data_IF_082721699045
#
_entry.id   IF_082721699045
#
_cell.length_a   1.000
_cell.length_b   1.000
_cell.length_c   1.000
_cell.angle_alpha   90.00
_cell.angle_beta   90.00
_cell.angle_gamma   90.00
#
_symmetry.space_group_name_H-M   'P 1'
#
loop_
_entity.id
_entity.type
_entity.pdbx_description
1 polymer ?
#
# COMPACT_ATOMS: atom_id res chain seq x y z
N UNK A 1 -52.29 60.20 -1.19
CA UNK A 1 -50.82 60.90 -1.57
C UNK A 1 -49.81 59.64 -0.51
N UNK A 2 -49.19 58.09 -1.49
CA UNK A 2 -48.85 57.30 -0.45
C UNK A 2 -47.56 58.19 -0.56
N UNK A 3 -46.48 57.81 0.89
CA UNK A 3 -45.41 58.59 1.10
C UNK A 3 -44.96 58.10 0.37
N UNK A 4 -43.91 58.68 -0.65
CA UNK A 4 -42.73 58.11 -1.98
C UNK A 4 -41.57 57.72 -0.94
N UNK A 5 -40.91 58.67 0.04
CA UNK A 5 -40.29 58.11 1.26
C UNK A 5 -40.45 57.06 1.37
N UNK A 6 -41.74 56.46 1.89
CA UNK A 6 -41.97 54.91 2.71
C UNK A 6 -41.86 53.84 1.58
N UNK A 7 -41.57 54.36 0.20
CA UNK A 7 -41.06 53.28 -0.78
C UNK A 7 -39.96 53.29 -1.32
N UNK A 8 -39.34 54.39 -1.28
CA UNK A 8 -37.72 53.66 -0.90
C UNK A 8 -36.80 53.31 -0.18
N UNK A 9 -37.33 53.36 1.25
CA UNK A 9 -36.88 52.71 2.29
C UNK A 9 -37.19 51.64 2.50
N UNK A 10 -38.23 50.88 1.88
CA UNK A 10 -38.71 49.67 1.55
C UNK A 10 -37.85 49.02 0.82
N UNK A 11 -37.84 49.37 -0.38
CA UNK A 11 -37.00 48.68 -1.75
C UNK A 11 -35.53 48.67 -1.37
N UNK A 12 -35.00 49.95 -0.36
CA UNK A 12 -33.83 48.87 0.07
C UNK A 12 -32.98 47.89 0.80
N UNK A 13 -34.54 48.11 1.75
CA UNK A 13 -34.52 47.26 2.84
C UNK A 13 -34.34 45.32 2.60
N UNK A 14 -35.51 45.31 1.08
CA UNK A 14 -35.60 44.27 0.13
C UNK A 14 -34.39 43.78 -0.02
N UNK A 15 -33.44 44.83 -1.26
CA UNK A 15 -32.49 44.67 -1.60
C UNK A 15 -31.35 43.67 -1.03
N UNK A 16 -31.09 44.22 0.70
CA UNK A 16 -29.92 44.39 1.61
C UNK A 16 -30.37 42.87 1.74
N UNK A 17 -31.74 42.42 2.11
CA UNK A 17 -32.05 40.82 2.66
C UNK A 17 -31.72 39.76 1.14
N UNK A 18 -31.50 39.88 0.23
CA UNK A 18 -31.54 39.63 -1.13
C UNK A 18 -30.07 39.08 -1.36
N UNK A 19 -29.17 39.50 -0.78
CA UNK A 19 -27.67 39.50 -0.48
C UNK A 19 -27.19 38.44 0.98
N UNK A 20 -28.20 37.92 1.24
CA UNK A 20 -27.73 36.62 2.06
C UNK A 20 -27.92 35.68 0.63
N UNK A 21 -26.68 35.74 0.24
CA UNK A 21 -26.20 34.35 -0.87
C UNK A 21 -26.74 33.32 0.17
N UNK A 22 -27.54 32.03 -0.03
CA UNK A 22 -27.24 30.86 0.33
C UNK A 22 -25.52 30.19 -0.55
N UNK A 23 -24.88 30.85 0.19
CA UNK A 23 -23.57 30.30 -0.24
C UNK A 23 -23.89 28.93 -0.10
N UNK A 24 -24.06 28.03 -0.94
CA UNK A 24 -23.63 27.10 -1.13
C UNK A 24 -22.84 26.38 -0.57
N UNK A 25 -23.09 25.33 0.56
CA UNK A 25 -22.34 25.01 1.78
C UNK A 25 -21.70 24.16 0.77
N UNK A 26 -20.39 24.62 0.81
CA UNK A 26 -19.40 23.69 0.51
C UNK A 26 -18.71 22.38 0.61
N UNK A 27 -18.99 21.56 -0.34
CA UNK A 27 -18.75 20.30 0.18
C UNK A 27 -17.53 19.97 0.40
N UNK A 28 -16.55 19.82 1.86
CA UNK A 28 -15.19 19.68 1.65
C UNK A 28 -15.25 18.33 1.49
N UNK A 29 -13.49 18.77 0.91
CA UNK A 29 -12.73 17.89 0.16
C UNK A 29 -12.00 16.85 1.35
N UNK A 30 -11.86 15.85 1.46
CA UNK A 30 -11.62 14.90 2.83
C UNK A 30 -10.04 13.91 1.40
N UNK A 31 -9.23 14.81 1.83
CA UNK A 31 -7.66 14.62 1.39
C UNK A 31 -7.75 13.16 1.80
N UNK A 32 -6.32 12.46 0.93
CA UNK A 32 -5.69 11.86 1.73
C UNK A 32 -5.23 10.16 1.90
N UNK A 33 -6.75 9.98 1.54
CA UNK A 33 -7.61 8.33 2.40
C UNK A 33 -7.09 7.38 1.66
N UNK A 34 -6.03 6.90 2.53
CA UNK A 34 -5.32 5.37 1.47
C UNK A 34 -6.06 4.50 1.60
N UNK A 35 -5.72 3.82 0.37
CA UNK A 35 -6.94 2.68 -0.35
C UNK A 35 -5.48 1.30 -1.07
N UNK A 36 -6.30 0.28 -0.96
CA UNK A 36 -5.28 -0.64 -1.96
C UNK A 36 -6.36 -0.86 -2.72
N UNK A 37 -6.05 -0.89 -4.43
CA UNK A 37 -6.52 -1.03 -5.67
C UNK A 37 -6.69 -2.77 -5.33
N UNK A 38 -8.30 -3.16 -5.47
CA UNK A 38 -8.84 -4.80 -5.75
C UNK A 38 -8.80 -5.35 -7.44
N UNK A 39 -9.50 -4.34 -8.11
CA UNK A 39 -9.40 -4.74 -9.23
C UNK A 39 -9.55 -3.03 -10.28
N UNK A 40 -9.77 -2.92 -11.27
CA UNK A 40 -10.40 -1.89 -12.00
C UNK A 40 -11.62 -2.22 -12.75
N UNK A 41 -12.69 -1.78 -13.21
CA UNK A 41 -13.47 -1.97 -13.64
C UNK A 41 -13.93 -0.43 -14.44
N UNK A 42 -13.16 -0.92 -15.62
CA UNK A 42 -13.42 0.29 -17.11
C UNK A 42 -14.63 0.46 -17.33
N UNK A 43 -15.19 -0.90 -17.22
CA UNK A 43 -16.88 -0.59 -17.76
C UNK A 43 -17.71 0.28 -17.19
N UNK A 44 -17.23 0.51 -15.65
CA UNK A 44 -17.91 1.50 -14.93
C UNK A 44 -17.27 2.53 -14.63
N UNK A 45 -16.43 2.84 -15.24
CA UNK A 45 -15.24 3.86 -14.95
C UNK A 45 -14.64 4.15 -13.50
N UNK A 46 -14.22 2.96 -12.75
CA UNK A 46 -14.07 2.92 -11.50
C UNK A 46 -13.49 1.66 -11.46
N UNK A 47 -12.77 1.79 -9.47
CA UNK A 47 -12.22 0.71 -9.08
C UNK A 47 -12.49 0.20 -7.72
N UNK A 48 -12.41 -1.18 -7.39
CA UNK A 48 -13.14 -1.59 -5.99
C UNK A 48 -11.58 -1.67 -5.26
N UNK A 49 -11.49 -0.76 -4.29
CA UNK A 49 -11.21 -0.63 -3.21
C UNK A 49 -10.61 -1.10 -1.85
N UNK A 50 -10.10 -1.63 -0.69
CA UNK A 50 -10.10 -1.52 0.54
C UNK A 50 -9.14 -0.46 1.15
N UNK A 51 -9.62 -0.49 2.38
CA UNK A 51 -9.07 0.57 2.90
C UNK A 51 -7.51 -0.24 3.06
N UNK A 52 -6.13 0.67 2.87
CA UNK A 52 -4.99 0.36 3.07
C UNK A 52 -4.42 0.26 4.55
N UNK A 53 -5.17 1.03 5.16
CA UNK A 53 -5.03 1.54 6.72
C UNK A 53 -6.12 0.52 7.73
N UNK A 54 -5.93 0.15 8.79
CA UNK A 54 -6.53 -0.85 9.66
C UNK A 54 -7.82 0.94 10.29
N UNK A 55 -8.52 1.55 9.57
CA UNK A 55 -9.03 2.18 9.86
C UNK A 55 -8.12 3.46 10.97
N UNK A 56 -8.47 4.68 10.22
CA UNK A 56 -7.89 6.00 11.08
C UNK A 56 -8.02 6.24 12.68
N UNK A 57 -7.56 6.96 13.19
CA UNK A 57 -7.73 7.37 14.88
C UNK A 57 -9.39 6.92 15.37
N UNK A 58 -10.13 7.11 14.52
CA UNK A 58 -11.68 6.75 15.33
C UNK A 58 -11.70 4.72 15.16
N UNK A 59 -10.65 4.08 14.60
CA UNK A 59 -11.06 2.79 13.95
C UNK A 59 -12.02 2.15 13.30
N UNK A 60 -12.78 3.30 12.56
CA UNK A 60 -13.99 3.42 11.46
C UNK A 60 -13.14 3.11 10.36
N UNK A 61 -13.02 1.87 9.33
CA UNK A 61 -13.09 1.90 8.34
C UNK A 61 -13.98 2.72 7.32
N UNK A 62 -13.21 3.56 6.29
CA UNK A 62 -13.81 4.60 5.54
C UNK A 62 -14.04 3.77 4.09
N UNK A 63 -13.24 2.60 3.73
CA UNK A 63 -13.80 1.58 2.51
C UNK A 63 -14.10 0.45 2.58
N UNK A 64 -13.73 -0.17 4.36
CA UNK A 64 -13.77 -1.28 4.09
C UNK A 64 -13.34 -2.67 3.71
N UNK A 65 -13.42 -3.58 3.66
CA UNK A 65 -13.18 -4.28 2.52
C UNK A 65 -13.08 -4.70 1.15
N UNK A 66 -13.98 -3.38 1.31
CA UNK A 66 -14.66 -3.65 -0.49
C UNK A 66 -15.46 -2.42 -0.48
N UNK A 67 -14.97 -1.30 -0.85
CA UNK A 67 -15.95 0.25 -2.01
C UNK A 67 -15.52 0.13 -3.10
N UNK A 68 -16.57 0.50 -4.05
CA UNK A 68 -16.40 1.30 -5.30
C UNK A 68 -16.39 2.48 -5.40
N UNK A 69 -15.23 2.73 -6.28
CA UNK A 69 -14.78 4.31 -5.92
C UNK A 69 -15.13 4.22 -7.99
N UNK A 70 -16.08 5.20 -7.70
CA UNK A 70 -16.66 5.87 -9.45
C UNK A 70 -15.46 6.88 -10.09
N UNK A 71 -14.49 6.99 -10.87
CA UNK A 71 -13.52 7.90 -11.42
C UNK A 71 -13.96 8.01 -12.79
N UNK A 72 -15.54 8.61 -12.67
CA UNK A 72 -16.00 9.09 -13.93
C UNK A 72 -15.72 11.02 -14.31
N UNK A 73 -15.13 11.28 -12.61
CA UNK A 73 -14.65 12.58 -12.75
C UNK A 73 -13.77 13.04 -12.00
N UNK A 74 -12.73 11.53 -12.01
CA UNK A 74 -12.03 11.92 -11.07
C UNK A 74 -10.50 12.40 -11.81
N UNK A 75 -9.46 12.69 -11.30
CA UNK A 75 -8.32 13.12 -11.96
C UNK A 75 -7.42 12.04 -11.27
N UNK A 76 -6.63 11.14 -12.26
CA UNK A 76 -5.77 10.14 -11.61
C UNK A 76 -4.27 10.41 -12.05
N UNK A 77 -3.74 10.11 -10.72
CA UNK A 77 -1.86 10.49 -11.12
C UNK A 77 -1.38 9.94 -10.32
N UNK A 78 0.43 10.08 -11.00
CA UNK A 78 1.48 9.14 -10.10
C UNK A 78 2.88 10.35 -9.77
N UNK A 79 3.58 10.11 -8.85
CA UNK A 79 4.53 11.31 -8.92
C UNK A 79 5.88 10.47 -9.20
N UNK A 80 6.48 10.69 -10.60
CA UNK A 80 7.59 10.06 -11.37
C UNK A 80 8.94 10.59 -10.26
N UNK A 81 9.57 9.39 -9.63
CA UNK A 81 10.42 9.10 -9.57
C UNK A 81 12.04 9.40 -10.27
N UNK A 82 11.60 9.26 -11.62
CA UNK A 82 12.82 9.64 -12.33
C UNK A 82 12.49 10.93 -13.25
N UNK A 83 11.41 11.65 -12.86
CA UNK A 83 10.78 13.02 -13.53
C UNK A 83 10.81 13.66 -12.90
N UNK A 84 10.68 13.84 -10.98
CA UNK A 84 10.06 14.12 -9.88
C UNK A 84 8.72 15.49 -10.26
N UNK A 85 8.04 14.82 -11.04
CA UNK A 85 6.90 15.60 -11.79
C UNK A 85 5.42 14.45 -11.70
N UNK A 86 4.72 15.16 -10.96
CA UNK A 86 3.37 14.94 -11.30
C UNK A 86 2.60 14.62 -12.16
N UNK A 87 2.73 12.91 -12.77
CA UNK A 87 1.90 12.85 -14.45
C UNK A 87 0.59 11.92 -14.43
N UNK A 88 -0.03 12.64 -14.95
CA UNK A 88 -1.35 12.04 -14.92
C UNK A 88 -1.44 10.55 -15.76
N UNK A 89 -2.43 9.54 -14.88
CA UNK A 89 -2.73 8.59 -15.72
C UNK A 89 -3.95 7.67 -16.15
N UNK A 90 -4.35 6.82 -17.09
CA UNK A 90 -4.87 6.31 -17.56
C UNK A 90 -5.87 5.07 -15.81
N UNK A 91 -7.07 4.91 -15.90
CA UNK A 91 -7.38 4.09 -14.83
C UNK A 91 -6.59 2.68 -15.47
N UNK A 92 -6.68 2.24 -16.09
CA UNK A 92 -5.91 1.14 -16.51
C UNK A 92 -4.55 0.96 -16.51
N UNK A 93 -4.06 1.85 -15.76
CA UNK A 93 -2.93 1.88 -15.49
C UNK A 93 -2.76 1.52 -14.10
N UNK A 94 -3.16 1.56 -13.06
CA UNK A 94 -3.59 0.66 -11.82
C UNK A 94 -3.86 -0.68 -12.04
N UNK A 95 -3.23 -1.38 -11.52
CA UNK A 95 -3.36 -2.75 -10.83
C UNK A 95 -3.89 -3.04 -9.77
N UNK A 96 -4.07 -4.09 -9.53
CA UNK A 96 -4.52 -4.91 -8.15
C UNK A 96 -3.14 -4.90 -7.12
N UNK A 97 -3.51 -4.25 -5.88
CA UNK A 97 -2.26 -4.14 -4.99
C UNK A 97 -1.47 -2.64 -4.96
N UNK A 98 -1.92 -2.32 -5.92
CA UNK A 98 -1.46 -0.91 -5.86
C UNK A 98 -1.75 0.32 -4.67
N UNK A 99 -1.38 1.12 -3.90
CA UNK A 99 -1.50 1.74 -3.25
C UNK A 99 -1.83 2.78 -3.84
N UNK A 100 -3.19 3.61 -3.22
CA UNK A 100 -3.56 4.69 -3.75
C UNK A 100 -4.14 5.49 -2.51
N UNK A 101 -4.09 6.80 -3.06
CA UNK A 101 -4.60 8.23 -1.42
C UNK A 101 -6.06 8.41 -2.59
N UNK A 102 -7.04 8.57 -2.18
CA UNK A 102 -8.16 8.81 -2.80
C UNK A 102 -8.70 10.13 -1.91
N UNK A 103 -8.91 11.29 -2.85
CA UNK A 103 -9.67 12.51 -2.21
C UNK A 103 -11.17 12.44 -2.41
N UNK A 104 -11.81 12.20 -1.26
CA UNK A 104 -13.60 12.18 -1.46
C UNK A 104 -13.98 13.76 -0.82
N UNK A 105 -15.40 14.27 -1.42
CA UNK A 105 -16.03 15.23 -0.59
C UNK A 105 -16.70 14.21 0.34
N UNK A 106 -16.82 15.14 1.15
CA UNK A 106 -17.88 14.91 2.63
C UNK A 106 -19.47 14.31 2.27
N UNK A 107 -19.97 14.56 1.30
CA UNK A 107 -20.87 13.80 1.13
C UNK A 107 -20.69 12.94 0.32
N UNK A 108 -19.55 12.13 0.00
CA UNK A 108 -18.94 10.43 -0.89
C UNK A 108 -18.68 10.04 0.54
N UNK A 109 -17.80 10.68 1.57
CA UNK A 109 -17.67 9.77 2.38
C UNK A 109 -18.38 9.02 3.39
N UNK A 110 -19.57 9.47 3.71
CA UNK A 110 -21.06 9.12 3.96
C UNK A 110 -21.40 7.26 3.14
N UNK A 111 -21.14 7.82 2.14
CA UNK A 111 -21.66 6.88 0.82
C UNK A 111 -20.50 6.04 1.05
N UNK A 112 -19.20 5.98 1.18
CA UNK A 112 -18.55 4.77 0.88
C UNK A 112 -18.16 4.12 2.33
N UNK A 113 -18.99 4.45 3.10
CA UNK A 113 -19.32 3.70 4.18
C UNK A 113 -20.37 2.34 4.29
N UNK A 114 -21.03 2.64 2.58
CA UNK A 114 -22.38 1.90 2.62
C UNK A 114 -21.80 0.83 1.32
N UNK A 115 -19.89 1.04 0.93
CA UNK A 115 -19.91 0.47 -0.17
C UNK A 115 -19.70 0.71 -1.45
N UNK A 116 -19.96 2.07 -1.73
CA UNK A 116 -19.70 3.06 -3.27
C UNK A 116 -19.20 4.27 -2.66
N UNK A 117 -18.49 4.83 -3.57
CA UNK A 117 -18.20 6.63 -3.44
C UNK A 117 -18.01 7.04 -4.68
N UNK A 118 -17.68 8.57 -5.07
CA UNK A 118 -17.70 9.35 -6.28
C UNK A 118 -15.78 9.94 -5.63
N UNK A 119 -14.57 9.63 -6.48
CA UNK A 119 -13.32 10.47 -6.61
C UNK A 119 -13.55 11.38 -6.60
N UNK A 120 -12.83 12.72 -6.38
CA UNK A 120 -12.14 13.77 -7.08
C UNK A 120 -10.60 13.26 -7.48
N UNK A 121 -10.13 12.81 -6.53
CA UNK A 121 -8.74 12.54 -7.23
C UNK A 121 -8.27 11.19 -6.73
N UNK A 122 -7.20 11.14 -7.41
CA UNK A 122 -6.62 9.67 -7.03
C UNK A 122 -5.03 9.59 -7.30
N UNK A 123 -4.47 9.38 -6.15
CA UNK A 123 -2.64 9.33 -6.44
C UNK A 123 -2.35 8.03 -6.50
N UNK A 124 -1.78 7.38 -7.17
CA UNK A 124 -0.53 6.18 -6.58
C UNK A 124 0.46 6.61 -6.26
N UNK A 125 1.09 6.02 -4.89
CA UNK A 125 1.82 6.07 -4.06
C UNK A 125 2.62 5.16 -4.46
N UNK A 126 2.75 4.15 -4.96
CA UNK A 126 3.98 3.14 -5.12
C UNK A 126 4.40 3.12 -6.77
N UNK A 127 5.20 3.50 -7.79
CA UNK A 127 5.67 3.82 -8.71
C UNK A 127 6.31 2.26 -9.20
N UNK A 128 6.12 1.13 -9.93
CA UNK A 128 6.89 0.39 -10.45
C UNK A 128 7.88 0.76 -11.68
N UNK A 129 9.11 0.43 -11.10
CA UNK A 129 10.05 0.92 -11.75
C UNK A 129 10.06 0.83 -13.03
N UNK A 130 10.51 1.08 -14.21
CA UNK A 130 10.28 0.64 -15.60
C UNK A 130 11.81 -0.47 -15.77
N UNK A 131 11.45 -1.13 -15.71
CA UNK A 131 12.20 -2.26 -15.77
C UNK A 131 13.63 -2.11 -17.22
N UNK A 132 14.80 -1.73 -16.87
CA UNK A 132 16.02 -1.07 -17.19
C UNK A 132 16.21 -2.60 -18.13
N UNK A 133 16.19 -2.07 -19.51
CA UNK A 133 16.41 -3.26 -20.80
C UNK A 133 18.24 -3.02 -20.77
N UNK A 134 19.24 -3.83 -20.11
CA UNK A 134 20.75 -3.86 -20.06
C UNK A 134 20.99 -4.14 -21.44
N UNK A 135 20.74 -3.22 -22.58
CA UNK A 135 22.18 -3.49 -23.47
C UNK A 135 22.20 -2.34 -24.01
N UNK A 136 23.10 -1.29 -23.29
CA UNK A 136 24.01 -0.37 -24.17
C UNK A 136 26.05 -0.71 -23.50
N UNK A 137 26.23 -1.82 -24.23
CA UNK A 137 27.85 -2.03 -23.83
C UNK A 137 28.17 -0.47 -25.19
N UNK A 138 28.55 0.69 -24.51
CA UNK A 138 29.35 1.00 -24.84
C UNK A 138 30.61 0.83 -25.21
N UNK A 139 31.63 0.44 -25.75
CA UNK A 139 33.12 0.67 -26.24
C UNK A 139 33.44 1.10 -27.01
N UNK A 140 33.76 2.27 -27.30
CA UNK A 140 34.31 3.21 -27.92
C UNK A 140 35.77 2.82 -28.80
N UNK A 141 35.67 3.18 -30.05
CA UNK A 141 36.38 3.66 -30.79
C UNK A 141 38.17 3.86 -31.21
N UNK A 142 38.14 2.61 -32.48
CA UNK A 142 38.97 3.29 -33.43
C UNK A 142 39.48 2.62 -34.30
N UNK A 143 39.83 3.42 -35.97
CA UNK A 143 40.64 2.92 -37.00
C UNK A 143 39.90 2.57 -38.05
N UNK A 144 40.19 3.14 -38.97
CA UNK A 144 39.82 2.78 -40.33
C UNK A 144 40.77 2.28 -41.57
N UNK A 145 40.53 1.73 -42.24
CA UNK A 145 41.61 1.61 -43.61
C UNK A 145 41.00 0.67 -44.53
N UNK A 146 40.79 1.09 -45.79
CA UNK A 146 40.35 -0.08 -46.70
C UNK A 146 41.36 -1.15 -47.20
N UNK A 147 40.55 -2.28 -48.26
CA UNK A 147 41.65 -2.63 -49.48
C UNK A 147 41.65 -4.27 -49.21
N UNK A 148 41.04 -4.73 -50.13
CA UNK A 148 41.90 -5.90 -50.76
C UNK A 148 42.61 -7.37 -51.08
N UNK A 149 41.62 -7.71 -51.71
CA UNK A 149 42.71 -9.35 -52.25
C UNK A 149 41.92 -10.62 -51.27
N UNK A 150 41.19 -11.78 -51.86
CA UNK A 150 41.44 -11.85 -53.52
C UNK A 150 41.57 -13.48 -53.35
N UNK A 151 40.82 -14.14 -53.47
CA UNK A 151 41.49 -16.02 -54.25
C UNK A 151 41.90 -16.95 -53.01
N UNK A 152 41.37 -18.50 -52.89
CA UNK A 152 40.82 -19.46 -53.81
C UNK A 152 40.32 -20.68 -52.62
N UNK A 153 39.55 -21.57 -52.87
CA UNK A 153 39.04 -22.34 -53.79
C UNK A 153 38.96 -23.77 -52.91
N UNK A 154 37.56 -24.49 -53.54
CA UNK A 154 37.77 -25.58 -53.13
C UNK A 154 36.59 -26.44 -52.41
N UNK A 155 35.83 -26.65 -53.57
CA UNK A 155 34.40 -27.46 -52.84
C UNK A 155 34.22 -29.18 -52.91
N UNK A 156 33.53 -29.41 -52.11
CA UNK A 156 32.15 -30.49 -52.50
C UNK A 156 31.48 -30.68 -50.97
N UNK A 157 30.27 -30.32 -50.73
CA UNK A 157 29.13 -31.37 -51.33
C UNK A 157 28.71 -31.87 -49.85
N UNK A 158 27.36 -32.24 -49.92
CA UNK A 158 25.99 -31.63 -50.26
C UNK A 158 25.16 -32.37 -49.14
N UNK A 159 24.11 -32.05 -49.14
CA UNK A 159 22.95 -32.75 -48.16
C UNK A 159 21.89 -31.68 -47.28
N UNK A 160 20.94 -31.15 -48.09
CA UNK A 160 19.42 -30.11 -48.06
C UNK A 160 18.42 -30.60 -46.71
N UNK A 161 18.22 -30.36 -45.70
CA UNK A 161 16.08 -29.61 -45.94
C UNK A 161 16.21 -29.01 -44.78
N UNK A 162 15.96 -27.42 -44.53
CA UNK A 162 14.52 -27.58 -45.09
C UNK A 162 13.69 -27.71 -43.94
N UNK A 163 13.24 -26.16 -43.60
CA UNK A 163 12.15 -25.78 -43.58
C UNK A 163 12.14 -24.50 -43.16
N UNK A 164 11.75 -23.52 -43.78
CA UNK A 164 11.47 -21.60 -43.51
C UNK A 164 10.42 -22.23 -43.63
N UNK A 165 9.40 -20.90 -42.83
CA UNK A 165 8.07 -19.88 -43.11
C UNK A 165 7.87 -19.18 -41.95
N UNK A 166 8.27 -17.56 -41.49
CA UNK A 166 7.78 -16.88 -42.35
C UNK A 166 6.51 -16.05 -41.79
N UNK A 167 6.06 -15.02 -41.48
CA UNK A 167 5.37 -13.91 -41.17
C UNK A 167 4.26 -14.20 -40.74
N UNK A 168 4.26 -13.25 -39.81
CA UNK A 168 2.81 -11.65 -39.83
C UNK A 168 1.38 -12.19 -39.67
N UNK A 169 1.39 -11.36 -38.41
CA UNK A 169 -0.10 -10.10 -38.60
C UNK A 169 -0.93 -10.38 -37.25
N UNK A 170 -1.01 -9.70 -36.92
CA UNK A 170 -2.93 -9.01 -36.71
C UNK A 170 -3.92 -9.92 -35.96
N UNK A 171 -3.75 -9.01 -34.37
CA UNK A 171 -5.43 -8.93 -33.83
C UNK A 171 -6.83 -9.83 -34.05
N UNK A 172 -7.07 -9.96 -33.02
CA UNK A 172 -8.65 -9.91 -32.43
C UNK A 172 -8.86 -10.81 -31.46
N UNK A 173 -9.81 -9.83 -30.42
CA UNK A 173 -10.61 -10.31 -29.37
C UNK A 173 -11.49 -10.78 -29.88
N UNK A 174 -11.33 -11.99 -28.54
CA UNK A 174 -12.91 -13.19 -28.47
C UNK A 174 -13.13 -13.13 -27.38
N UNK A 175 -14.10 -12.52 -26.61
CA UNK A 175 -14.44 -13.01 -24.93
C UNK A 175 -14.90 -14.71 -24.97
N UNK A 176 -14.93 -14.76 -23.65
CA UNK A 176 -15.86 -15.39 -22.93
C UNK A 176 -15.60 -17.19 -22.60
N UNK A 177 -15.76 -16.78 -20.79
CA UNK A 177 -15.95 -18.18 -20.23
C UNK A 177 -15.23 -18.03 -18.68
N UNK A 178 -15.87 -17.64 -17.81
CA UNK A 178 -16.31 -17.88 -16.19
C UNK A 178 -17.48 -19.01 -16.44
N UNK A 179 -17.23 -20.30 -15.86
CA UNK A 179 -17.48 -20.00 -14.08
C UNK A 179 -16.92 -20.87 -13.19
N UNK A 180 -16.67 -20.61 -11.86
CA UNK A 180 -16.55 -21.01 -10.94
C UNK A 180 -15.78 -22.20 -10.42
N UNK A 181 -14.78 -21.15 -9.58
CA UNK A 181 -14.78 -21.69 -8.16
C UNK A 181 -14.18 -22.82 -7.30
N UNK A 182 -12.53 -22.59 -7.87
CA UNK A 182 -12.37 -23.03 -6.07
C UNK A 182 -10.54 -22.61 -5.92
N UNK A 183 -10.11 -22.17 -4.87
CA UNK A 183 -8.51 -22.99 -4.43
C UNK A 183 -7.32 -21.33 -4.45
N UNK A 184 -7.11 -21.23 -3.14
CA UNK A 184 -5.72 -21.06 -3.40
C UNK A 184 -5.35 -19.34 -3.23
N UNK A 185 -5.00 -18.61 -2.25
CA UNK A 185 -3.85 -17.44 -2.73
C UNK A 185 -2.67 -17.56 -3.35
N UNK A 186 -3.00 -17.10 -4.76
CA UNK A 186 -1.49 -17.17 -5.43
C UNK A 186 -1.06 -16.29 -4.54
N UNK A 187 0.30 -16.56 -3.73
CA UNK A 187 1.29 -15.51 -3.36
C UNK A 187 1.51 -14.53 -4.44
N UNK A 188 1.91 -13.86 -4.34
CA UNK A 188 2.66 -12.87 -5.03
C UNK A 188 4.09 -13.02 -5.05
N UNK A 189 4.76 -13.53 -6.42
CA UNK A 189 6.03 -13.73 -6.21
C UNK A 189 6.73 -12.28 -6.00
N UNK A 190 7.63 -12.62 -4.46
CA UNK A 190 8.66 -11.09 -4.03
C UNK A 190 7.72 -10.25 -3.63
N UNK A 191 6.71 -11.01 -2.71
CA UNK A 191 6.42 -10.06 -1.72
C UNK A 191 6.55 -10.27 -0.43
N UNK A 192 6.46 -8.99 0.19
CA UNK A 192 7.38 -9.62 1.77
C UNK A 192 6.58 -10.51 2.62
N UNK A 193 5.27 -10.72 2.23
CA UNK A 193 4.63 -11.98 2.86
C UNK A 193 5.24 -13.65 2.05
N UNK A 194 5.73 -13.27 1.08
CA UNK A 194 6.33 -14.96 0.50
C UNK A 194 7.31 -14.58 1.08
N UNK A 195 8.09 -13.54 1.05
CA UNK A 195 9.94 -14.04 1.69
C UNK A 195 9.47 -13.76 3.38
N UNK A 196 8.43 -13.95 4.32
CA UNK A 196 8.67 -14.11 5.33
C UNK A 196 8.04 -15.74 5.42
N UNK A 197 6.79 -15.84 4.41
CA UNK A 197 7.03 -17.39 4.54
C UNK A 197 8.06 -18.23 3.98
N UNK A 198 8.89 -18.17 3.25
CA UNK A 198 10.67 -18.95 3.24
C UNK A 198 11.10 -18.74 4.02
N UNK A 199 10.84 -17.46 5.17
CA UNK A 199 11.71 -17.17 6.73
C UNK A 199 11.26 -18.26 7.69
N UNK A 200 12.32 -18.47 9.06
CA UNK A 200 11.93 -18.97 9.95
C UNK A 200 10.95 -18.51 10.99
N UNK A 201 9.56 -17.65 10.72
CA UNK A 201 9.24 -16.88 11.19
C UNK A 201 8.75 -17.60 12.80
N UNK A 202 8.26 -18.81 12.32
CA UNK A 202 7.51 -19.84 13.18
C UNK A 202 8.73 -20.03 14.32
N UNK A 203 9.83 -20.25 14.13
CA UNK A 203 10.86 -20.33 14.71
C UNK A 203 11.54 -19.25 15.55
N UNK A 204 11.05 -18.16 14.71
CA UNK A 204 11.81 -16.73 15.89
C UNK A 204 10.32 -16.31 16.71
N UNK A 205 9.20 -16.78 16.25
CA UNK A 205 7.94 -16.33 17.57
C UNK A 205 8.11 -17.14 18.66
N UNK A 206 8.88 -18.48 18.86
CA UNK A 206 9.00 -19.57 19.63
C UNK A 206 10.41 -18.64 20.24
N UNK A 207 11.38 -18.05 19.76
CA UNK A 207 12.53 -17.78 20.41
C UNK A 207 11.87 -16.44 21.17
N UNK A 208 10.63 -15.33 20.52
CA UNK A 208 10.14 -14.11 21.25
C UNK A 208 9.41 -15.06 22.61
N UNK A 209 8.79 -16.43 22.25
CA UNK A 209 8.24 -16.38 23.61
C UNK A 209 9.23 -17.18 25.10
N UNK A 210 10.27 -17.70 24.30
CA UNK A 210 11.03 -18.12 25.18
C UNK A 210 11.97 -16.67 25.66
N UNK A 211 12.12 -15.66 25.08
CA UNK A 211 12.42 -14.60 25.99
C UNK A 211 11.34 -13.71 26.87
N UNK A 212 10.09 -13.78 26.31
CA UNK A 212 9.20 -13.49 27.31
C UNK A 212 9.20 -14.35 28.59
N UNK A 213 9.08 -15.23 28.21
CA UNK A 213 8.71 -16.47 29.55
C UNK A 213 9.80 -16.16 30.58
N UNK A 214 11.75 -15.99 30.29
CA UNK A 214 12.13 -15.46 30.94
C UNK A 214 12.30 -14.17 31.56
N UNK A 215 11.54 -12.70 30.87
CA UNK A 215 11.90 -11.78 31.20
C UNK A 215 13.03 -10.71 30.90
N UNK A 216 13.89 -11.51 29.79
CA UNK A 216 15.04 -11.52 29.28
C UNK A 216 15.12 -10.29 28.68
N UNK A 217 15.18 -8.86 28.95
CA UNK A 217 15.34 -7.88 28.27
C UNK A 217 16.89 -7.83 27.42
N UNK A 218 17.47 -8.71 27.66
CA UNK A 218 18.66 -8.08 26.76
C UNK A 218 18.98 -9.10 25.93
N UNK A 219 18.38 -10.29 25.79
CA UNK A 219 17.54 -10.97 24.57
C UNK A 219 17.14 -10.60 23.68
N UNK A 220 15.91 -9.64 24.19
CA UNK A 220 14.88 -9.09 24.00
C UNK A 220 15.33 -7.80 22.66
N UNK A 221 16.10 -7.12 23.24
CA UNK A 221 17.14 -6.10 22.77
C UNK A 221 17.80 -6.37 21.81
N UNK A 222 18.14 -7.75 21.47
CA UNK A 222 19.29 -7.84 20.53
C UNK A 222 17.93 -8.02 19.37
N UNK A 223 16.52 -8.88 19.18
CA UNK A 223 15.83 -9.05 18.20
C UNK A 223 15.37 -7.61 18.16
N UNK A 224 15.36 -6.50 18.39
CA UNK A 224 14.76 -5.57 18.15
C UNK A 224 15.68 -4.81 16.40
N UNK A 225 15.00 -4.52 15.63
CA UNK A 225 15.43 -3.27 14.64
C UNK A 225 15.34 -1.91 15.32
N UNK A 226 16.37 -1.12 15.28
CA UNK A 226 16.25 0.35 15.85
C UNK A 226 15.99 1.35 14.83
N UNK A 227 15.57 2.42 14.84
CA UNK A 227 14.55 2.52 16.20
C UNK A 227 13.13 1.80 16.24
N UNK A 228 13.31 1.05 17.53
CA UNK A 228 11.76 0.50 17.71
C UNK A 228 10.68 1.18 18.23
N UNK A 229 9.32 1.10 17.71
CA UNK A 229 8.68 1.80 18.20
C UNK A 229 7.61 1.27 19.30
N UNK A 230 7.62 1.88 20.71
CA UNK A 230 6.94 1.15 22.22
C UNK A 230 5.77 1.80 22.35
N UNK A 231 5.15 1.58 23.00
CA UNK A 231 3.68 1.72 23.37
C UNK A 231 3.78 1.13 24.95
N UNK A 232 3.27 1.71 26.07
CA UNK A 232 3.38 1.51 27.30
C UNK A 232 2.71 1.81 27.93
N UNK A 233 1.95 1.48 29.21
CA UNK A 233 0.59 2.00 30.34
C UNK A 233 1.17 3.76 30.74
N UNK A 234 2.43 3.80 30.80
CA UNK A 234 3.27 4.96 30.90
C UNK A 234 2.92 5.80 29.59
N UNK A 235 3.37 5.62 28.54
CA UNK A 235 3.46 5.95 27.32
C UNK A 235 2.21 5.23 25.95
N UNK A 236 0.98 5.73 25.84
CA UNK A 236 0.24 5.41 24.81
C UNK A 236 0.04 6.09 23.77
N UNK A 237 0.77 7.23 24.14
CA UNK A 237 1.62 8.06 22.59
C UNK A 237 2.24 7.29 21.58
N UNK A 238 3.14 6.65 22.43
CA UNK A 238 4.38 5.51 21.74
C UNK A 238 5.37 6.38 21.81
N UNK A 239 6.57 5.46 21.08
CA UNK A 239 8.15 6.20 21.53
C UNK A 239 8.86 5.59 20.10
N UNK A 240 9.46 5.92 19.18
CA UNK A 240 10.92 5.54 19.52
C UNK A 240 11.76 5.68 19.71
N UNK A 241 12.29 4.25 20.43
CA UNK A 241 13.43 3.84 21.21
C UNK A 241 14.64 3.50 20.47
N UNK A 242 15.67 4.82 20.63
CA UNK A 242 16.78 4.52 19.58
C UNK A 242 17.70 3.55 19.89
N UNK A 243 17.98 3.01 20.92
CA UNK A 243 18.70 1.62 21.10
C UNK A 243 18.04 0.83 22.26
N UNK A 244 18.95 -0.10 22.34
CA UNK A 244 18.86 -0.79 23.23
C UNK A 244 19.45 -0.45 24.68
N UNK A 245 20.04 0.55 25.02
CA UNK A 245 19.71 1.14 26.36
C UNK A 245 18.51 1.70 26.66
N UNK A 246 17.74 2.13 25.55
CA UNK A 246 16.70 2.49 25.89
C UNK A 246 15.24 1.92 26.19
N UNK A 247 15.48 0.76 25.11
CA UNK A 247 14.20 -0.19 25.57
C UNK A 247 14.47 -1.04 26.76
N UNK A 248 15.81 -1.43 27.65
CA UNK A 248 16.31 -2.03 28.74
C UNK A 248 15.66 -1.11 29.62
N UNK A 249 15.75 0.45 29.96
CA UNK A 249 14.75 1.05 30.54
C UNK A 249 13.80 1.03 30.83
N UNK A 250 12.60 0.54 29.96
CA UNK A 250 11.46 0.41 29.92
C UNK A 250 10.99 -1.46 30.10
N UNK A 251 12.00 -2.14 30.81
CA UNK A 251 11.79 -3.26 31.10
C UNK A 251 10.75 -3.63 31.78
N UNK A 252 10.28 -3.15 32.50
CA UNK A 252 9.15 -3.40 33.61
C UNK A 252 7.95 -3.35 32.91
N UNK A 253 8.21 -2.06 32.23
CA UNK A 253 6.57 -1.51 31.74
C UNK A 253 6.56 -2.20 30.16
N UNK A 254 7.64 -3.21 30.10
CA UNK A 254 6.91 -4.38 28.60
C UNK A 254 6.61 -5.45 29.08
N UNK A 255 7.78 -6.09 30.19
CA UNK A 255 7.41 -7.33 30.30
C UNK A 255 5.93 -7.63 32.00
N UNK A 256 4.76 -6.61 31.47
CA UNK A 256 3.26 -6.81 32.11
C UNK A 256 3.37 -8.12 31.93
N UNK A 257 2.45 -8.55 32.98
CA UNK A 257 1.63 -9.89 33.13
C UNK A 257 0.67 -10.13 31.99
N UNK A 258 -0.33 -8.91 31.88
CA UNK A 258 -1.03 -8.97 30.77
C UNK A 258 -0.24 -8.85 29.15
N UNK A 259 0.61 -8.17 28.92
CA UNK A 259 1.93 -8.75 27.51
C UNK A 259 2.30 -10.17 27.88
N UNK A 260 2.76 -10.70 29.05
CA UNK A 260 3.37 -11.87 29.06
C UNK A 260 2.41 -13.35 28.85
N UNK A 261 1.12 -12.76 29.67
CA UNK A 261 -0.45 -13.85 28.69
C UNK A 261 -0.10 -13.59 27.32
N UNK A 262 -0.13 -12.51 26.52
CA UNK A 262 -0.92 -12.36 25.32
C UNK A 262 0.29 -13.22 24.46
N UNK A 263 1.55 -12.97 24.67
CA UNK A 263 3.01 -13.42 24.02
C UNK A 263 2.95 -15.51 24.01
N UNK A 264 2.64 -15.42 25.47
CA UNK A 264 2.55 -16.97 25.74
C UNK A 264 1.04 -17.84 24.91
N UNK A 265 -0.17 -17.03 24.67
CA UNK A 265 -1.28 -17.83 24.07
C UNK A 265 -1.11 -17.90 22.88
N UNK A 266 -0.07 -17.07 21.73
CA UNK A 266 0.15 -16.81 20.71
C UNK A 266 0.29 -18.94 20.04
N UNK A 267 -0.08 -19.10 19.07
CA UNK A 267 0.32 -20.67 18.44
C UNK A 267 0.90 -19.95 17.37
N UNK A 268 2.44 -20.27 17.25
CA UNK A 268 3.28 -19.91 16.33
C UNK A 268 2.66 -20.72 14.98
N UNK A 269 2.00 -21.93 15.34
CA UNK A 269 1.09 -22.92 13.97
C UNK A 269 0.76 -22.06 12.78
N UNK A 270 -0.35 -21.23 13.92
CA UNK A 270 -1.49 -20.12 13.29
C UNK A 270 -1.00 -19.15 12.67
N UNK A 271 -0.16 -18.60 13.18
CA UNK A 271 0.62 -17.47 12.45
C UNK A 271 0.79 -17.23 10.93
N UNK A 272 -0.33 -16.29 10.30
CA UNK A 272 0.12 -15.95 9.34
C UNK A 272 0.92 -14.74 8.85
N UNK A 273 2.06 -14.80 7.89
CA UNK A 273 2.43 -14.09 7.48
C UNK A 273 1.63 -12.74 6.72
N UNK A 274 1.80 -11.30 6.69
CA UNK A 274 1.40 -10.37 5.92
C UNK A 274 2.40 -9.25 5.81
N UNK A 275 2.00 -8.75 4.50
CA UNK A 275 3.22 -7.50 3.83
C UNK A 275 3.23 -6.65 5.12
N UNK A 276 2.74 -6.14 6.12
CA UNK A 276 3.27 -6.05 7.11
C UNK A 276 3.93 -6.41 7.92
N UNK A 277 4.08 -7.77 8.63
CA UNK A 277 5.15 -8.79 8.98
C UNK A 277 3.94 -9.36 9.61
N UNK A 278 4.44 -10.01 11.35
CA UNK A 278 3.95 -10.70 12.30
C UNK A 278 3.61 -10.22 13.29
N UNK A 279 2.42 -10.08 13.68
CA UNK A 279 2.02 -10.07 14.96
C UNK A 279 1.79 -11.15 16.03
N UNK A 280 2.28 -10.97 17.44
CA UNK A 280 2.44 -12.15 18.58
C UNK A 280 1.79 -11.37 19.82
N UNK A 281 0.71 -11.84 19.77
CA UNK A 281 -0.34 -11.20 21.35
C UNK A 281 -0.96 -11.07 21.13
N UNK A 282 -2.12 -10.68 21.93
CA UNK A 282 -3.59 -10.53 21.72
C UNK A 282 -4.56 -10.59 21.32
N UNK A 283 -5.22 -11.27 20.38
CA UNK A 283 -6.17 -11.43 19.61
C UNK A 283 -6.98 -10.16 19.57
N UNK A 284 -7.23 -9.23 20.57
CA UNK A 284 -7.49 -7.80 20.40
C UNK A 284 -6.34 -6.84 20.07
N UNK A 285 -5.28 -7.28 19.15
CA UNK A 285 -4.62 -6.65 18.87
C UNK A 285 -3.27 -5.75 19.96
N UNK A 286 -4.10 -5.73 20.89
CA UNK A 286 -2.95 -5.15 22.42
C UNK A 286 -2.99 -6.25 23.39
N UNK A 287 -2.40 -6.33 24.17
CA UNK A 287 -0.92 -6.04 24.00
C UNK A 287 -0.65 -7.28 23.15
N UNK A 288 0.76 -6.76 22.55
CA UNK A 288 1.59 -7.77 21.71
C UNK A 288 2.62 -7.02 20.93
N UNK A 289 3.40 -7.75 20.25
CA UNK A 289 4.14 -7.11 19.07
C UNK A 289 4.73 -7.55 18.24
N UNK A 290 4.82 -6.47 17.22
CA UNK A 290 5.34 -7.02 15.71
C UNK A 290 6.86 -7.20 15.11
N UNK A 291 6.92 -7.97 14.08
CA UNK A 291 7.96 -8.10 13.79
C UNK A 291 7.80 -8.34 12.17
N UNK A 292 9.06 -8.36 11.33
CA UNK A 292 8.74 -8.70 10.14
C UNK A 292 10.75 -8.73 9.77
N UNK A 293 11.27 -8.77 8.31
CA UNK A 293 12.42 -8.70 8.02
C UNK A 293 12.98 -7.43 7.86
N UNK A 294 13.81 -6.93 8.22
CA UNK A 294 14.08 -5.73 8.39
C UNK A 294 15.18 -5.89 7.14
N UNK A 295 15.48 -4.59 6.51
CA UNK A 295 16.65 -4.22 5.35
C UNK A 295 17.81 -5.47 5.44
N UNK A 296 18.29 -5.80 6.40
CA UNK A 296 19.35 -6.55 5.97
C UNK A 296 19.00 -8.36 5.98
N UNK A 297 17.26 -8.13 5.76
CA UNK A 297 16.71 -9.36 5.42
C UNK A 297 16.57 -10.69 6.63
N UNK A 298 17.41 -10.21 7.99
CA UNK A 298 17.05 -10.81 9.29
C UNK A 298 15.45 -10.56 9.48
N UNK A 299 14.97 -11.60 10.69
CA UNK A 299 13.88 -11.15 11.28
C UNK A 299 14.34 -10.51 12.33
N UNK A 300 13.45 -9.32 12.32
CA UNK A 300 13.64 -8.32 14.02
C UNK A 300 12.04 -7.72 14.35
N UNK A 301 12.21 -7.30 15.59
CA UNK A 301 10.86 -6.79 16.38
C UNK A 301 10.94 -5.47 15.60
N UNK A 302 10.15 -4.73 15.28
CA UNK A 302 9.94 -3.76 14.43
C UNK A 302 8.95 -2.81 15.51
N UNK A 303 7.90 -3.20 16.38
CA UNK A 303 7.18 -2.77 17.48
C UNK A 303 6.61 -3.65 18.74
N UNK A 304 6.70 -3.08 19.89
CA UNK A 304 5.96 -3.34 21.16
C UNK A 304 5.14 -3.02 21.55
N UNK A 305 4.24 -3.55 21.44
CA UNK A 305 2.76 -2.65 22.30
C UNK A 305 2.31 -3.40 23.73
N UNK A 306 2.87 -2.40 24.69
CA UNK A 306 2.64 -3.50 26.08
C UNK A 306 1.31 -2.83 26.72
N UNK A 307 0.92 -1.80 25.93
CA UNK A 307 -0.65 -0.93 26.90
C UNK A 307 -1.65 -1.79 26.30
N UNK A 308 -2.59 -2.05 27.49
CA UNK A 308 -3.82 -2.92 27.66
C UNK A 308 -5.05 -1.75 27.20
N UNK A 309 -5.47 -1.82 26.27
CA UNK A 309 -6.58 -1.57 25.43
C UNK A 309 -7.84 -2.23 26.29
N UNK A 310 -7.95 -1.04 27.57
CA UNK A 310 -9.52 -0.95 27.98
C UNK A 310 -11.10 -1.50 27.21
N UNK A 311 -11.44 -2.60 27.19
CA UNK A 311 -12.45 -3.13 26.78
C UNK A 311 -14.29 -2.25 26.87
#
# INVERSE_FOLDING_TARGET
>A
MINIRLLTATAAAVALLCLTGCQPKEDPLYLGNNAIVLETDEGRNGLYVKDADIGGASGDSLFGERCFIDCSHAQLYYYGLGTEELTEMKLGDLLAGDEVTIDLRESEVKKAGNGSASAEKIQLMTQRMPAENPSEERSGESGGGSDSGGSDSGSSGSGSSGSGSSGSGGSDSGSSGSPRQAGANAEIPGSRAASLEESDYKGFAKQIQHIFSQRDIEALAQLCAYPVYVTTEANTEGLDVADAAGLKAQKDDIFTDAMLQAVAGVDPNRLTPSQAGIFVGSESGSPGLFFSLAEDGYLKIMGINAEVLSQ
#
